data_IF_203638288270
#
_entry.id   IF_203638288270
#
_cell.length_a   1.000
_cell.length_b   1.000
_cell.length_c   1.000
_cell.angle_alpha   90.00
_cell.angle_beta   90.00
_cell.angle_gamma   90.00
#
_symmetry.space_group_name_H-M   'P 1'
#
loop_
_entity.id
_entity.type
_entity.pdbx_description
1 polymer ?
#
# COMPACT_ATOMS: atom_id res chain seq x y z
N UNK A 1 10.84 12.53 3.37
CA UNK A 1 9.45 13.14 3.47
C UNK A 1 8.80 12.90 5.00
N UNK A 2 9.05 11.96 5.15
CA UNK A 2 8.46 11.85 7.01
C UNK A 2 8.79 12.10 7.86
N UNK A 3 10.26 11.92 8.04
CA UNK A 3 11.13 12.82 9.43
C UNK A 3 11.37 14.08 8.98
N UNK A 4 10.87 14.90 7.80
CA UNK A 4 11.40 16.40 7.90
C UNK A 4 9.79 17.25 7.86
N UNK A 5 9.08 17.79 9.24
CA UNK A 5 8.04 18.57 8.52
C UNK A 5 8.37 19.42 8.06
N UNK A 6 8.92 20.56 8.41
CA UNK A 6 9.51 21.35 7.69
C UNK A 6 9.07 21.51 6.26
N UNK A 7 9.56 20.22 5.67
CA UNK A 7 9.60 20.40 4.13
C UNK A 7 8.18 19.85 3.97
N UNK A 8 7.33 19.22 4.59
CA UNK A 8 6.52 18.34 4.13
C UNK A 8 5.06 19.34 4.34
N UNK A 9 5.14 20.51 5.01
CA UNK A 9 4.51 20.95 5.94
C UNK A 9 4.37 22.73 4.35
N UNK A 10 5.39 22.53 3.90
CA UNK A 10 5.83 24.24 3.44
C UNK A 10 6.09 24.09 1.64
N UNK A 11 5.13 25.08 1.35
CA UNK A 11 4.86 24.81 -0.83
C UNK A 11 6.71 25.63 -0.85
N UNK A 12 7.19 25.33 -1.81
CA UNK A 12 6.86 24.29 -2.42
C UNK A 12 7.36 22.89 -2.57
N UNK A 13 8.65 22.68 -1.55
CA UNK A 13 9.01 21.77 -1.26
C UNK A 13 8.10 20.44 -1.04
N UNK A 14 6.96 20.66 0.00
CA UNK A 14 6.48 19.41 0.04
C UNK A 14 5.83 18.40 -1.80
N UNK A 15 5.54 19.52 -2.47
CA UNK A 15 4.70 18.87 -3.70
C UNK A 15 6.53 18.26 -4.74
N UNK A 16 7.61 18.85 -4.37
CA UNK A 16 8.36 18.09 -4.70
C UNK A 16 9.12 16.92 -4.03
N UNK A 17 9.13 16.83 -3.06
CA UNK A 17 9.38 15.70 -2.14
C UNK A 17 8.34 14.72 -2.45
N UNK A 18 6.79 14.87 -3.12
CA UNK A 18 5.68 14.26 -3.09
C UNK A 18 5.90 13.61 -4.73
N UNK A 19 6.00 14.63 -5.40
CA UNK A 19 6.43 14.02 -6.82
C UNK A 19 7.45 13.00 -6.90
N UNK A 20 9.04 13.70 -6.29
CA UNK A 20 9.76 12.80 -6.16
C UNK A 20 10.09 11.33 -6.01
N UNK A 21 9.42 10.79 -4.72
CA UNK A 21 9.02 10.08 -3.75
C UNK A 21 8.00 9.31 -5.00
N UNK A 22 6.36 9.43 -5.65
CA UNK A 22 5.56 9.21 -6.49
C UNK A 22 6.72 8.10 -7.86
N UNK A 23 7.13 9.27 -8.16
CA UNK A 23 8.42 8.67 -9.59
C UNK A 23 8.96 7.42 -9.12
N UNK A 24 9.67 7.31 -8.50
CA UNK A 24 10.73 6.60 -8.00
C UNK A 24 10.09 5.15 -7.67
N UNK A 25 8.48 5.18 -6.54
CA UNK A 25 7.75 4.35 -6.45
C UNK A 25 7.54 3.48 -7.49
N UNK A 26 6.87 4.73 -8.46
CA UNK A 26 6.50 4.40 -9.93
C UNK A 26 7.23 3.61 -10.76
N UNK A 27 8.23 4.10 -11.34
CA UNK A 27 9.50 3.57 -11.50
C UNK A 27 9.60 2.26 -11.25
N UNK A 28 9.77 2.12 -10.05
CA UNK A 28 10.21 0.42 -9.04
C UNK A 28 9.09 -0.40 -9.40
N UNK A 29 7.84 0.15 -9.06
CA UNK A 29 6.43 -0.63 -9.47
C UNK A 29 6.33 -1.23 -11.07
N UNK A 30 6.76 -0.40 -11.80
CA UNK A 30 6.88 -0.64 -13.36
C UNK A 30 7.92 -1.42 -13.62
N UNK A 31 8.79 -1.48 -13.43
CA UNK A 31 9.90 -2.80 -13.44
C UNK A 31 9.71 -4.11 -12.86
N UNK A 32 8.60 -3.93 -11.98
CA UNK A 32 8.26 -5.55 -11.03
C UNK A 32 7.06 -6.01 -12.54
N UNK A 33 6.75 -5.16 -12.73
CA UNK A 33 5.60 -5.46 -13.58
C UNK A 33 5.76 -5.63 -14.81
N UNK A 34 6.83 -5.11 -15.32
CA UNK A 34 7.69 -5.79 -16.95
C UNK A 34 8.20 -7.08 -16.64
N UNK A 35 8.10 -7.95 -15.32
CA UNK A 35 8.36 -9.28 -15.17
C UNK A 35 6.83 -10.06 -15.35
N UNK A 36 5.88 -9.57 -15.68
CA UNK A 36 4.62 -10.19 -15.98
C UNK A 36 4.05 -10.12 -16.76
N UNK A 37 3.20 -10.97 -17.45
CA UNK A 37 2.27 -10.63 -18.54
C UNK A 37 1.45 -10.01 -18.54
N UNK A 38 1.25 -8.99 -19.59
CA UNK A 38 0.48 -7.91 -19.94
C UNK A 38 -1.27 -7.80 -19.24
N UNK A 39 -1.63 -9.08 -19.77
CA UNK A 39 -3.08 -9.64 -19.29
C UNK A 39 -3.35 -9.52 -18.02
N UNK A 40 -2.03 -10.20 -17.48
CA UNK A 40 -1.84 -9.85 -15.80
C UNK A 40 -2.09 -8.79 -15.26
N UNK A 41 -1.24 -8.22 -15.71
CA UNK A 41 -0.95 -6.30 -14.73
C UNK A 41 -2.33 -5.71 -14.94
N UNK A 42 -2.89 -5.74 -16.56
CA UNK A 42 -4.23 -5.33 -16.60
C UNK A 42 -5.41 -6.16 -15.49
N UNK A 43 -5.64 -7.49 -15.49
CA UNK A 43 -6.32 -7.86 -14.80
C UNK A 43 -6.25 -7.03 -13.04
N UNK A 44 -4.59 -6.98 -12.71
CA UNK A 44 -4.70 -6.58 -11.51
C UNK A 44 -4.64 -5.21 -11.13
N UNK A 45 -4.78 -4.79 -12.22
CA UNK A 45 -4.96 -3.10 -12.22
C UNK A 45 -6.36 -3.06 -11.77
N UNK A 46 -7.67 -3.46 -12.96
CA UNK A 46 -8.74 -3.46 -12.39
C UNK A 46 -9.13 -3.92 -11.29
N UNK A 47 -8.52 -5.07 -10.63
CA UNK A 47 -8.67 -5.05 -9.09
C UNK A 47 -8.62 -4.65 -8.46
N UNK A 48 -7.34 -4.09 -8.54
CA UNK A 48 -6.79 -3.30 -7.61
C UNK A 48 -8.05 -2.11 -7.87
N UNK A 49 -8.14 -1.09 -8.70
CA UNK A 49 -9.34 -0.51 -8.61
C UNK A 49 -10.60 -0.48 -8.05
N UNK A 50 -11.00 -1.34 -8.25
CA UNK A 50 -11.89 -2.29 -7.53
C UNK A 50 -12.34 -2.47 -6.68
N UNK A 51 -11.11 -3.06 -5.92
CA UNK A 51 -10.84 -3.20 -4.18
C UNK A 51 -10.77 -1.71 -3.65
N UNK A 52 -10.12 -1.00 -4.27
CA UNK A 52 -9.63 0.26 -3.64
C UNK A 52 -10.99 1.02 -4.03
N UNK A 53 -11.85 1.39 -4.89
CA UNK A 53 -13.17 1.83 -4.61
C UNK A 53 -14.29 1.75 -3.59
N UNK A 54 -14.32 0.19 -3.49
CA UNK A 54 -15.26 -0.78 -2.55
C UNK A 54 -14.71 -0.40 -1.10
N UNK A 55 -13.45 -0.42 -0.97
CA UNK A 55 -12.73 -0.75 0.19
C UNK A 55 -13.00 1.17 0.68
N UNK A 56 -12.55 2.12 -0.05
CA UNK A 56 -12.64 3.80 0.46
C UNK A 56 -14.44 3.63 0.68
N UNK A 57 -15.41 3.96 -0.19
CA UNK A 57 -16.55 3.99 -0.13
C UNK A 57 -17.24 2.75 1.52
N UNK A 58 -16.54 1.81 1.55
CA UNK A 58 -16.88 1.60 2.98
C UNK A 58 -16.43 1.77 4.49
N UNK A 59 -14.82 2.70 4.19
CA UNK A 59 -14.14 3.38 4.66
C UNK A 59 -14.80 4.46 5.58
N UNK A 60 -15.76 5.18 4.56
CA UNK A 60 -16.27 6.55 4.71
C UNK A 60 -17.86 6.34 5.67
N UNK A 61 -18.55 5.22 4.97
CA UNK A 61 -19.81 4.80 5.54
C UNK A 61 -19.84 4.12 6.78
N UNK A 62 -18.84 3.40 7.17
CA UNK A 62 -19.00 2.77 8.47
C UNK A 62 -18.83 3.33 9.40
N UNK A 63 -19.66 3.18 10.31
CA UNK A 63 -19.76 3.52 11.74
C UNK A 63 -18.53 2.65 12.51
N UNK A 64 -18.15 1.91 12.17
CA UNK A 64 -16.91 1.43 13.05
C UNK A 64 -15.50 2.18 12.68
N UNK A 65 -14.74 2.74 14.02
CA UNK A 65 -13.41 3.33 13.78
C UNK A 65 -12.53 2.30 13.76
N UNK A 66 -11.67 2.13 13.04
CA UNK A 66 -10.60 1.07 12.50
C UNK A 66 -9.86 2.22 13.25
N UNK A 67 -9.47 3.71 13.09
CA UNK A 67 -8.54 4.60 13.56
C UNK A 67 -7.87 4.01 15.09
N UNK A 68 -9.28 3.78 15.99
CA UNK A 68 -8.54 3.38 17.50
C UNK A 68 -7.33 2.02 17.44
N UNK A 69 -7.22 1.28 16.34
CA UNK A 69 -6.70 -0.07 16.30
C UNK A 69 -4.79 0.31 15.49
N UNK A 70 -4.70 1.51 16.12
CA UNK A 70 -3.38 2.15 15.40
C UNK A 70 -2.02 1.28 15.65
N UNK A 71 -2.33 0.56 17.00
CA UNK A 71 -1.19 -0.25 17.18
C UNK A 71 -1.44 -1.75 16.81
N UNK A 72 -2.62 -1.95 16.17
CA UNK A 72 -2.23 -3.34 15.03
C UNK A 72 -1.58 -3.13 13.99
N UNK A 73 -1.71 -2.01 13.48
CA UNK A 73 -1.39 -1.34 11.92
C UNK A 73 0.39 -1.86 12.07
N UNK A 74 1.09 -1.11 13.56
CA UNK A 74 2.22 -1.13 13.29
C UNK A 74 2.27 -2.80 13.08
N UNK A 75 1.99 -3.62 14.53
CA UNK A 75 2.28 -4.80 14.29
C UNK A 75 1.76 -5.41 12.61
N UNK A 76 0.91 -5.24 12.01
CA UNK A 76 1.27 -5.84 10.85
C UNK A 76 1.94 -5.25 9.72
N UNK A 77 3.02 -4.10 10.06
CA UNK A 77 3.41 -3.67 9.24
C UNK A 77 4.98 -4.38 9.53
N UNK A 78 4.90 -4.78 10.93
CA UNK A 78 6.42 -5.66 11.69
C UNK A 78 6.34 -7.01 10.59
N UNK A 79 5.45 -7.53 10.92
CA UNK A 79 5.04 -8.81 10.50
C UNK A 79 5.47 -8.84 8.87
N UNK A 80 4.64 -8.11 8.23
CA UNK A 80 5.25 -8.12 6.48
C UNK A 80 6.15 -7.63 6.62
N UNK A 81 6.84 -7.00 7.29
CA UNK A 81 8.50 -6.69 6.76
C UNK A 81 8.89 -7.81 6.96
N UNK A 82 8.49 -8.42 8.17
CA UNK A 82 9.83 -9.60 8.60
C UNK A 82 9.55 -10.77 7.79
N UNK A 83 8.14 -10.85 7.58
CA UNK A 83 7.74 -12.31 6.65
C UNK A 83 8.53 -11.97 5.34
N UNK A 84 8.31 -10.51 4.48
CA UNK A 84 8.74 -10.56 3.24
C UNK A 84 10.31 -10.36 2.98
N UNK A 85 11.31 -9.94 4.37
CA UNK A 85 12.90 -10.14 4.40
C UNK A 85 12.48 -12.24 3.91
N UNK A 86 12.13 -12.82 5.10
CA UNK A 86 12.04 -14.12 5.07
C UNK A 86 11.59 -15.01 3.79
N UNK A 87 10.91 -14.51 3.51
CA UNK A 87 10.34 -14.69 1.74
C UNK A 87 11.52 -14.73 0.54
N UNK A 88 12.16 -13.48 0.93
CA UNK A 88 13.24 -13.03 -0.15
C UNK A 88 14.42 -13.54 0.19
N UNK A 89 14.72 -14.37 1.72
CA UNK A 89 16.30 -15.28 1.73
C UNK A 89 15.87 -16.46 1.07
N UNK A 90 14.52 -17.23 1.58
CA UNK A 90 14.29 -18.64 1.01
C UNK A 90 14.07 -18.37 -0.75
N UNK A 91 13.60 -17.44 -1.27
CA UNK A 91 14.11 -17.09 -2.58
C UNK A 91 15.23 -17.47 -2.65
N UNK A 92 16.16 -16.81 -2.22
CA UNK A 92 17.69 -16.85 -2.80
C UNK A 92 18.37 -17.85 -2.41
N UNK A 93 17.99 -18.64 -1.47
CA UNK A 93 18.60 -20.12 -0.63
C UNK A 93 17.80 -21.19 -1.89
N UNK A 94 16.64 -20.97 -1.92
CA UNK A 94 15.94 -22.28 -2.24
C UNK A 94 15.33 -22.12 -3.39
N UNK A 95 15.37 -21.17 -4.08
CA UNK A 95 14.56 -20.57 -5.23
C UNK A 95 12.75 -20.05 -5.25
N UNK A 96 12.52 -20.31 -6.53
CA UNK A 96 10.61 -19.73 -6.72
C UNK A 96 10.34 -20.81 -5.97
N UNK A 97 9.51 -20.22 -5.37
CA UNK A 97 8.29 -20.90 -4.52
C UNK A 97 6.67 -20.42 -4.48
N UNK A 98 5.91 -20.94 -5.81
CA UNK A 98 4.82 -20.25 -5.98
C UNK A 98 3.93 -20.43 -4.56
N UNK A 99 3.82 -21.17 -4.21
CA UNK A 99 3.17 -21.55 -3.10
C UNK A 99 3.42 -20.20 -1.85
N UNK A 100 4.84 -19.95 -1.62
CA UNK A 100 4.73 -18.92 -0.84
C UNK A 100 4.77 -17.53 -1.62
N UNK A 101 4.83 -17.66 -2.41
CA UNK A 101 4.56 -16.16 -3.21
C UNK A 101 3.00 -16.03 -3.18
N UNK A 102 2.37 -16.83 -3.88
CA UNK A 102 0.70 -16.70 -3.33
C UNK A 102 0.25 -16.61 -1.76
N UNK A 103 0.94 -17.38 -0.92
CA UNK A 103 0.85 -17.24 0.18
C UNK A 103 1.19 -15.68 1.23
N UNK A 104 2.18 -15.19 0.60
CA UNK A 104 2.54 -13.85 1.07
C UNK A 104 1.60 -12.83 0.48
N UNK A 105 1.48 -12.88 -1.15
CA UNK A 105 0.57 -11.68 -1.61
C UNK A 105 -1.08 -12.33 -0.90
N UNK A 106 -1.39 -13.00 -0.42
CA UNK A 106 -2.73 -13.00 -0.57
C UNK A 106 -2.96 -12.55 0.92
N UNK A 107 -1.58 -12.61 2.22
CA UNK A 107 -1.88 -12.10 3.73
C UNK A 107 -1.29 -10.65 3.15
N UNK A 108 -0.39 -10.36 2.44
CA UNK A 108 -0.41 -8.77 1.59
C UNK A 108 -1.15 -7.98 1.10
N UNK A 109 -2.45 -8.86 0.28
CA UNK A 109 -3.27 -8.23 0.29
C UNK A 109 -4.60 -7.71 1.14
N UNK A 110 -4.38 -8.79 2.04
CA UNK A 110 -6.07 -8.15 3.31
C UNK A 110 -4.99 -7.47 3.99
N UNK A 111 -3.88 -7.46 4.47
CA UNK A 111 -2.98 -6.42 5.37
C UNK A 111 -2.84 -4.88 4.31
N UNK A 112 -2.58 -5.00 3.45
CA UNK A 112 -2.67 -3.35 2.64
C UNK A 112 -4.56 -2.60 2.39
N UNK A 113 -5.52 -3.97 2.31
CA UNK A 113 -6.61 -3.58 2.38
C UNK A 113 -7.42 -2.89 3.72
N UNK A 114 -6.63 -3.40 4.80
CA UNK A 114 -6.94 -2.79 5.86
C UNK A 114 -6.09 -1.53 6.73
N UNK A 115 -5.25 -1.20 5.77
CA UNK A 115 -4.23 0.39 5.55
C UNK A 115 -5.24 1.07 5.06
N UNK A 116 -5.79 0.84 3.77
CA UNK A 116 -6.69 1.17 3.03
C UNK A 116 -8.15 1.86 3.71
N UNK A 117 -8.21 1.18 4.47
CA UNK A 117 -9.55 0.97 5.11
C UNK A 117 -9.01 2.13 6.06
N UNK A 118 -7.90 2.24 7.42
CA UNK A 118 -7.13 2.69 7.92
C UNK A 118 -7.08 4.14 7.66
N UNK A 119 -6.26 4.63 6.59
CA UNK A 119 -6.01 5.66 6.45
C UNK A 119 -6.98 6.43 5.21
N UNK A 120 -8.25 5.96 5.03
CA UNK A 120 -9.06 6.43 4.33
C UNK A 120 -9.57 7.65 4.96
N UNK A 121 -10.00 6.42 6.66
CA UNK A 121 -10.53 7.22 7.70
C UNK A 121 -9.99 8.24 8.59
N UNK A 122 -8.53 8.15 8.60
CA UNK A 122 -8.00 9.06 8.73
C UNK A 122 -8.08 10.36 7.96
N UNK A 123 -7.76 10.33 6.75
CA UNK A 123 -7.82 11.56 5.58
C UNK A 123 -9.81 12.03 6.10
N UNK A 124 -10.22 11.29 6.15
CA UNK A 124 -12.10 11.50 5.97
C UNK A 124 -12.30 12.52 7.21
N UNK A 125 -11.28 12.05 8.56
CA UNK A 125 -11.87 12.61 9.90
C UNK A 125 -13.06 12.12 10.74
N UNK A 126 -13.02 12.46 11.75
CA UNK A 126 -14.45 12.89 12.97
C UNK A 126 -14.42 11.73 13.44
N UNK A 127 -13.09 10.99 13.56
CA UNK A 127 -13.05 9.71 14.49
C UNK A 127 -11.44 10.17 15.38
N UNK A 128 -11.56 8.89 16.49
CA UNK A 128 -10.46 9.36 17.30
C UNK A 128 -9.18 9.65 16.75
N UNK A 129 -8.34 9.07 15.90
CA UNK A 129 -7.77 9.38 15.28
C UNK A 129 -7.44 10.17 13.72
N UNK A 130 -7.64 11.60 13.96
CA UNK A 130 -7.99 12.18 12.14
C UNK A 130 -7.03 12.60 11.91
N UNK A 131 -6.17 13.38 10.86
CA UNK A 131 -4.83 13.86 10.03
C UNK A 131 -5.36 15.61 10.23
N UNK A 132 -4.30 16.01 10.24
CA UNK A 132 -4.76 17.36 10.39
C UNK A 132 -4.73 18.06 8.77
N UNK A 133 -5.57 18.68 8.61
CA UNK A 133 -5.59 19.51 7.16
C UNK A 133 -4.65 19.76 6.13
N UNK A 134 -3.33 20.04 7.34
CA UNK A 134 -2.40 20.44 6.75
C UNK A 134 -1.31 19.43 6.26
N UNK A 135 -1.76 18.44 6.72
CA UNK A 135 -0.74 16.91 6.47
C UNK A 135 -1.47 16.62 5.05
N UNK A 136 -2.63 17.31 3.88
CA UNK A 136 -2.72 16.67 2.83
C UNK A 136 -1.70 15.90 2.06
N UNK A 137 -0.68 16.58 2.09
CA UNK A 137 0.52 15.71 1.43
C UNK A 137 0.76 14.20 1.75
N UNK A 138 0.84 14.44 2.98
CA UNK A 138 1.44 12.78 4.03
C UNK A 138 -0.07 11.81 3.68
N UNK A 139 -1.40 12.49 3.90
CA UNK A 139 -2.62 11.56 3.09
C UNK A 139 -2.68 10.84 2.12
N UNK A 140 -2.01 12.04 1.38
CA UNK A 140 -2.35 11.43 -0.86
C UNK A 140 -0.64 10.63 -0.84
N UNK A 141 0.58 10.88 0.12
CA UNK A 141 1.43 9.67 0.00
C UNK A 141 1.07 8.56 0.62
N UNK A 142 0.22 8.35 1.99
CA UNK A 142 -0.22 6.73 2.51
C UNK A 142 -1.21 6.64 1.57
N UNK A 143 -2.31 7.00 0.63
CA UNK A 143 -2.85 6.33 0.15
C UNK A 143 -2.38 5.85 -0.88
N UNK A 144 -1.79 6.27 -1.68
CA UNK A 144 -0.65 6.08 -2.83
C UNK A 144 0.30 4.92 -2.47
N UNK A 145 0.88 4.62 -1.18
CA UNK A 145 1.24 3.98 -1.00
C UNK A 145 0.83 2.32 -0.54
N UNK A 146 -0.87 2.74 -0.06
CA UNK A 146 -1.64 1.68 -0.01
C UNK A 146 -2.01 0.89 -1.34
N UNK A 147 -2.32 1.61 -2.21
CA UNK A 147 -2.96 1.30 -3.56
C UNK A 147 -1.84 0.20 -4.61
N UNK A 148 -0.95 1.06 -4.65
CA UNK A 148 0.44 0.58 -4.85
C UNK A 148 0.91 -0.85 -4.37
N UNK A 149 0.85 -0.67 -2.84
CA UNK A 149 1.27 -1.72 -2.71
C UNK A 149 0.33 -3.25 -2.66
N UNK A 150 -0.97 -2.81 -2.39
CA UNK A 150 -2.02 -3.97 -2.84
C UNK A 150 -1.81 -4.14 -4.10
N UNK A 151 -2.08 -2.94 -5.14
CA UNK A 151 -1.61 -3.79 -6.89
C UNK A 151 -0.68 -4.66 -6.69
N UNK A 152 0.98 -4.47 -5.84
CA UNK A 152 1.99 -5.84 -5.87
C UNK A 152 1.60 -6.72 -5.29
N UNK A 153 0.66 -6.75 -4.34
CA UNK A 153 0.43 -8.00 -3.71
C UNK A 153 -1.00 -8.69 -4.48
N UNK A 154 -1.76 -8.21 -5.24
CA UNK A 154 -2.40 -8.75 -6.50
C UNK A 154 -1.90 -8.99 -7.10
N UNK A 155 -0.72 -8.75 -8.32
CA UNK A 155 -0.38 -8.92 -8.96
C UNK A 155 1.07 -9.93 -8.76
N UNK A 156 1.48 -9.93 -7.64
CA UNK A 156 2.06 -11.54 -7.20
C UNK A 156 1.27 -12.76 -6.78
N UNK A 157 -0.11 -12.12 -6.67
CA UNK A 157 -1.20 -13.51 -6.56
C UNK A 157 -1.36 -14.14 -8.00
N UNK A 158 -1.84 -13.13 -9.10
CA UNK A 158 -2.67 -13.47 -10.27
C UNK A 158 -1.94 -13.21 -11.10
N UNK A 159 -0.61 -13.08 -11.20
CA UNK A 159 0.15 -12.76 -12.52
C UNK A 159 1.07 -14.03 -13.08
N UNK A 160 0.68 -14.37 -13.69
CA UNK A 160 1.89 -15.30 -14.91
C UNK A 160 2.89 -14.35 -15.19
N UNK A 161 4.28 -15.07 -14.81
CA UNK A 161 5.46 -14.34 -15.15
C UNK A 161 5.53 -15.26 -16.87
N UNK A 162 6.43 -14.02 -18.07
CA UNK A 162 6.97 -14.60 -18.40
C UNK A 162 8.34 -15.08 -18.66
#
# INVERSE_FOLDING_TARGET
MVCCPSVRRRFPGNFIALSVFTLAFSYMTGTISSFYDTYSVLIAVGVTAGMCLIISLFAIQTKIDFTKCSALILVLSIVLLLTGIACAIVYAVSGPNKVLHAVYGGIGALVFSLYLVFDTQMIVGGRKHEMSPEEYIYGALQLYMDVVNLFLMLLSLIGSRD
#
